data_IF_523929570095
#
_entry.id   IF_523929570095
#
_cell.length_a   1.000
_cell.length_b   1.000
_cell.length_c   1.000
_cell.angle_alpha   90.00
_cell.angle_beta   90.00
_cell.angle_gamma   90.00
#
_symmetry.space_group_name_H-M   'P 1'
#
loop_
_entity.id
_entity.type
_entity.pdbx_description
1 polymer ?
#
# COMPACT_ATOMS: atom_id res chain seq x y z
N UNK A 1 57.43 51.93 -5.21
CA UNK A 1 57.54 51.54 -3.62
C UNK A 1 56.10 52.00 -3.59
N UNK A 2 55.34 51.00 -3.30
CA UNK A 2 53.82 50.60 -2.91
C UNK A 2 53.67 49.01 -2.96
N UNK A 3 52.99 48.72 -1.55
CA UNK A 3 51.89 49.13 -0.69
C UNK A 3 51.87 48.58 0.48
N UNK A 4 51.72 48.99 1.53
CA UNK A 4 51.82 48.77 3.01
C UNK A 4 49.79 48.41 3.08
N UNK A 5 49.46 49.98 2.62
CA UNK A 5 47.95 50.63 2.83
C UNK A 5 46.78 49.45 1.83
N UNK A 6 47.12 49.11 0.90
CA UNK A 6 46.03 48.32 0.06
C UNK A 6 45.85 46.50 0.97
N UNK A 7 47.28 46.43 1.39
CA UNK A 7 47.24 44.85 2.35
C UNK A 7 45.84 44.92 3.67
N UNK A 8 46.37 46.10 3.89
CA UNK A 8 45.08 46.36 5.48
C UNK A 8 43.84 46.60 5.52
N UNK A 9 43.05 47.33 4.11
CA UNK A 9 41.88 47.45 3.75
C UNK A 9 41.28 46.04 3.10
N UNK A 10 41.97 45.48 2.48
CA UNK A 10 41.67 43.84 1.68
C UNK A 10 41.80 43.07 3.20
N UNK A 11 42.53 42.99 3.91
CA UNK A 11 42.23 41.94 5.54
C UNK A 11 40.54 42.46 6.13
N UNK A 12 40.68 43.67 6.40
CA UNK A 12 39.59 43.73 7.04
C UNK A 12 38.00 43.42 6.02
N UNK A 13 38.17 43.88 4.93
CA UNK A 13 37.12 43.52 4.12
C UNK A 13 37.01 41.60 3.70
N UNK A 14 38.07 41.37 3.94
CA UNK A 14 37.82 39.50 4.00
C UNK A 14 37.11 39.22 5.40
N UNK A 15 37.97 39.87 6.70
CA UNK A 15 36.72 39.44 7.89
C UNK A 15 36.00 40.18 8.36
N UNK A 16 35.42 41.48 7.36
CA UNK A 16 34.07 41.48 7.54
C UNK A 16 33.03 40.40 6.60
N UNK A 17 33.53 39.95 5.45
CA UNK A 17 32.58 38.84 4.53
C UNK A 17 32.56 37.49 5.17
N UNK A 18 33.47 37.66 6.00
CA UNK A 18 33.58 36.36 6.98
C UNK A 18 32.84 36.21 8.45
N UNK A 19 32.97 37.00 8.72
CA UNK A 19 31.90 37.26 9.96
C UNK A 19 30.56 37.61 9.22
N UNK A 20 30.10 38.10 8.37
CA UNK A 20 28.76 38.01 7.40
C UNK A 20 28.88 36.88 7.50
N UNK A 21 29.67 36.00 6.85
CA UNK A 21 29.17 34.38 6.51
C UNK A 21 28.81 33.88 7.05
N UNK A 22 29.34 34.28 8.68
CA UNK A 22 29.15 33.55 10.09
C UNK A 22 28.10 33.57 10.57
N UNK A 23 27.55 35.14 10.51
CA UNK A 23 26.60 35.04 10.81
C UNK A 23 24.76 34.53 10.07
N UNK A 24 25.24 34.75 8.42
CA UNK A 24 24.00 34.14 8.16
C UNK A 24 23.94 32.54 8.25
N UNK A 25 25.20 31.64 8.49
CA UNK A 25 24.89 30.74 8.54
C UNK A 25 24.18 30.30 9.89
N UNK A 26 24.80 31.14 10.89
CA UNK A 26 24.20 30.53 12.29
C UNK A 26 22.52 31.02 12.08
N UNK A 27 21.93 31.61 11.77
CA UNK A 27 20.58 32.48 11.81
C UNK A 27 19.77 31.42 10.97
N UNK A 28 20.93 31.03 9.74
CA UNK A 28 19.79 29.68 8.73
C UNK A 28 20.28 28.23 10.14
N UNK A 29 20.92 27.87 9.95
CA UNK A 29 20.98 26.93 11.33
C UNK A 29 19.93 27.22 12.01
N UNK A 30 19.92 28.20 12.82
CA UNK A 30 18.74 28.51 13.85
C UNK A 30 17.19 28.18 12.77
N UNK A 31 16.77 28.68 11.94
CA UNK A 31 15.81 28.61 11.09
C UNK A 31 15.73 26.91 10.80
N UNK A 32 16.80 26.53 10.35
CA UNK A 32 16.82 24.79 10.17
C UNK A 32 16.23 24.01 11.05
N UNK A 33 16.95 24.24 12.50
CA UNK A 33 16.57 24.17 13.69
C UNK A 33 14.92 23.64 13.89
N UNK A 34 14.78 25.22 14.14
CA UNK A 34 12.93 25.17 14.16
C UNK A 34 12.43 24.44 13.35
N UNK A 35 12.39 24.41 12.09
CA UNK A 35 11.65 23.79 11.10
C UNK A 35 11.52 21.97 10.98
N UNK A 36 13.09 21.90 11.54
CA UNK A 36 12.86 20.07 12.19
C UNK A 36 12.56 20.10 13.12
N UNK A 37 12.45 20.93 14.39
CA UNK A 37 11.19 20.39 15.43
C UNK A 37 9.86 20.53 15.32
N UNK A 38 9.02 21.52 14.19
CA UNK A 38 7.98 21.40 13.81
C UNK A 38 7.63 20.22 12.93
N UNK A 39 8.80 19.80 12.45
CA UNK A 39 8.04 18.25 11.63
C UNK A 39 8.35 17.00 12.65
N UNK A 40 9.19 17.17 13.85
CA UNK A 40 8.71 16.12 14.59
C UNK A 40 8.19 16.48 15.52
N UNK A 41 7.44 16.99 16.16
CA UNK A 41 5.80 17.88 17.04
C UNK A 41 5.29 17.46 15.92
N UNK A 42 4.79 17.20 14.44
CA UNK A 42 3.68 17.27 13.71
C UNK A 42 3.96 15.43 13.43
N UNK A 43 4.99 14.84 13.70
CA UNK A 43 5.34 13.32 13.68
C UNK A 43 4.86 12.48 14.82
N UNK A 44 5.07 13.26 16.19
CA UNK A 44 4.61 12.80 17.29
C UNK A 44 3.10 13.05 17.53
N UNK A 45 2.38 14.59 16.71
CA UNK A 45 1.01 14.31 17.12
C UNK A 45 0.58 13.91 15.94
N UNK A 46 0.41 13.01 15.09
CA UNK A 46 0.30 12.21 13.87
C UNK A 46 0.58 10.54 14.57
N UNK A 47 1.64 10.54 15.25
CA UNK A 47 2.09 8.77 15.56
C UNK A 47 1.20 7.87 15.39
N UNK A 48 -0.13 8.34 16.23
CA UNK A 48 -0.72 7.08 17.01
C UNK A 48 -2.04 7.09 15.81
N UNK A 49 -2.44 8.33 14.68
CA UNK A 49 -3.49 8.04 13.63
C UNK A 49 -2.71 7.13 12.53
N UNK A 50 -1.41 7.58 12.33
CA UNK A 50 -0.14 6.85 11.09
C UNK A 50 0.05 5.05 11.60
N UNK A 51 0.32 5.17 12.60
CA UNK A 51 0.05 3.50 13.59
C UNK A 51 -1.30 2.94 13.40
N UNK A 52 -2.83 3.29 13.77
CA UNK A 52 -4.04 3.01 13.51
C UNK A 52 -4.34 2.93 12.24
N UNK A 53 -4.34 3.82 11.24
CA UNK A 53 -4.20 3.32 9.81
C UNK A 53 -3.56 2.55 9.51
N UNK A 54 -2.29 2.58 9.66
CA UNK A 54 -1.14 1.00 9.08
C UNK A 54 -2.12 -0.26 9.60
N UNK A 55 -2.36 -0.36 11.34
CA UNK A 55 -2.88 -2.20 11.58
C UNK A 55 -4.29 -1.89 10.75
N UNK A 56 -4.98 -0.94 10.71
CA UNK A 56 -6.97 -1.16 9.76
C UNK A 56 -5.92 -1.50 8.62
N UNK A 57 -5.26 -1.20 7.93
CA UNK A 57 -4.79 -1.54 6.57
C UNK A 57 -4.31 -2.86 6.33
N UNK A 58 -3.35 -3.44 7.48
CA UNK A 58 -3.20 -4.75 7.46
C UNK A 58 -4.56 -5.69 7.82
N UNK A 59 -5.34 -5.02 8.56
CA UNK A 59 -6.13 -6.38 9.20
C UNK A 59 -7.36 -6.21 7.91
N UNK A 60 -7.46 -5.07 7.19
CA UNK A 60 -8.60 -5.37 5.78
C UNK A 60 -7.51 -6.00 4.98
N UNK A 61 -6.56 -5.80 4.25
CA UNK A 61 -6.22 -6.90 3.81
C UNK A 61 -5.76 -8.09 4.16
N UNK A 62 -5.63 -8.66 5.42
CA UNK A 62 -5.94 -9.88 5.75
C UNK A 62 -7.39 -10.25 5.59
N UNK A 63 -8.37 -9.99 6.04
CA UNK A 63 -9.61 -9.97 5.94
C UNK A 63 -9.73 -9.96 4.63
N UNK A 64 -9.52 -9.50 3.42
CA UNK A 64 -9.73 -9.76 1.98
C UNK A 64 -8.96 -10.76 1.27
N UNK A 65 -8.07 -11.15 1.65
CA UNK A 65 -7.07 -12.31 1.38
C UNK A 65 -7.53 -13.53 1.71
N UNK A 66 -8.14 -13.30 3.23
CA UNK A 66 -8.66 -14.31 3.91
C UNK A 66 -10.29 -15.35 3.22
N UNK A 67 -11.35 -14.03 2.83
CA UNK A 67 -12.03 -13.86 1.80
C UNK A 67 -12.04 -14.80 0.16
N UNK A 68 -10.48 -14.13 0.09
CA UNK A 68 -10.43 -14.59 -1.15
C UNK A 68 -10.01 -15.76 -1.44
N UNK A 69 -9.09 -16.14 -0.94
CA UNK A 69 -8.61 -17.58 -0.71
C UNK A 69 -9.39 -18.47 -0.52
N UNK A 70 -10.51 -18.20 0.74
CA UNK A 70 -11.90 -19.29 1.04
C UNK A 70 -12.83 -19.94 -0.49
N UNK A 71 -12.95 -18.44 -1.23
CA UNK A 71 -13.37 -18.41 -1.92
C UNK A 71 -13.11 -19.20 -3.07
N UNK A 72 -11.70 -19.05 -3.39
CA UNK A 72 -11.06 -19.79 -4.56
C UNK A 72 -11.17 -21.01 -4.02
N UNK A 73 -10.71 -21.86 -3.01
CA UNK A 73 -10.84 -22.82 -2.87
C UNK A 73 -12.19 -23.32 -3.06
N UNK A 74 -13.25 -22.81 -2.77
CA UNK A 74 -14.65 -23.80 -3.23
C UNK A 74 -14.90 -23.62 -4.49
N UNK A 75 -14.46 -22.86 -5.26
CA UNK A 75 -14.50 -22.47 -7.26
C UNK A 75 -13.53 -23.84 -7.43
N UNK A 76 -12.10 -23.80 -6.64
CA UNK A 76 -11.04 -25.12 -7.26
C UNK A 76 -11.74 -26.31 -7.06
N UNK A 77 -12.76 -26.94 -5.80
CA UNK A 77 -12.97 -27.70 -5.54
C UNK A 77 -14.07 -28.03 -6.50
N UNK A 78 -15.41 -27.05 -6.79
CA UNK A 78 -16.51 -27.22 -7.55
C UNK A 78 -15.79 -27.69 -9.31
N UNK A 79 -14.82 -27.31 -9.62
CA UNK A 79 -14.31 -27.12 -10.77
C UNK A 79 -13.92 -29.34 -10.85
N UNK A 80 -12.98 -29.17 -9.78
CA UNK A 80 -12.76 -30.82 -9.87
C UNK A 80 -13.87 -31.79 -9.98
N UNK A 81 -15.14 -31.33 -9.38
CA UNK A 81 -16.26 -31.75 -9.69
C UNK A 81 -17.41 -31.74 -10.48
N UNK A 82 -17.31 -30.21 -11.26
CA UNK A 82 -17.70 -30.39 -12.64
C UNK A 82 -17.10 -31.42 -13.72
N UNK A 83 -15.64 -31.33 -13.69
CA UNK A 83 -14.95 -32.70 -14.52
C UNK A 83 -15.23 -34.19 -14.26
N UNK A 84 -15.36 -33.97 -13.09
CA UNK A 84 -15.92 -35.77 -13.00
C UNK A 84 -17.34 -35.67 -13.31
N UNK A 85 -18.25 -34.88 -13.66
CA UNK A 85 -19.79 -35.27 -13.93
C UNK A 85 -20.55 -35.33 -12.79
N UNK A 86 -20.11 -34.78 -11.74
CA UNK A 86 -20.85 -34.18 -10.13
C UNK A 86 -22.57 -33.72 -10.80
N UNK A 87 -23.15 -33.76 -10.49
CA UNK A 87 -24.68 -32.74 -10.77
C UNK A 87 -23.89 -31.64 -9.73
N UNK A 88 -24.44 -30.73 -9.99
CA UNK A 88 -24.92 -29.67 -9.02
C UNK A 88 -25.65 -29.82 -7.86
N UNK A 89 -26.71 -30.58 -7.42
CA UNK A 89 -27.40 -30.89 -6.08
C UNK A 89 -26.27 -32.20 -5.66
N UNK A 90 -25.27 -32.95 -5.63
CA UNK A 90 -24.51 -33.61 -5.57
C UNK A 90 -23.49 -32.65 -4.71
N UNK A 91 -23.05 -31.81 -5.27
CA UNK A 91 -21.71 -31.03 -5.04
C UNK A 91 -22.36 -30.05 -4.16
N UNK A 92 -23.22 -29.52 -3.77
CA UNK A 92 -23.81 -28.73 -3.24
C UNK A 92 -23.68 -29.49 -1.72
N UNK A 93 -25.06 -30.87 -1.71
CA UNK A 93 -24.28 -31.81 -0.97
C UNK A 93 -23.49 -31.68 -0.02
N UNK A 94 -22.22 -32.43 -0.93
CA UNK A 94 -20.84 -32.32 -0.71
C UNK A 94 -20.21 -31.60 -0.14
N UNK A 95 -20.21 -30.25 0.06
CA UNK A 95 -19.62 -28.85 0.20
C UNK A 95 -20.21 -27.84 1.33
N UNK A 96 -21.49 -28.61 1.92
CA UNK A 96 -22.51 -27.61 2.30
C UNK A 96 -22.64 -26.70 1.93
N UNK A 97 -23.00 -26.14 0.90
CA UNK A 97 -23.30 -24.91 0.36
C UNK A 97 -24.53 -24.93 -0.48
N UNK A 98 -24.51 -23.23 -0.43
CA UNK A 98 -26.42 -23.54 -1.51
C UNK A 98 -26.31 -23.84 -2.77
N UNK A 99 -27.29 -24.60 -3.34
CA UNK A 99 -27.60 -24.59 -4.77
C UNK A 99 -27.33 -24.22 -5.60
N UNK A 100 -27.56 -23.14 -5.32
CA UNK A 100 -28.10 -21.58 -6.38
C UNK A 100 -26.48 -21.00 -6.50
N UNK A 101 -25.80 -21.08 -5.71
CA UNK A 101 -23.96 -20.87 -5.38
C UNK A 101 -23.30 -21.90 -6.49
N UNK A 102 -23.68 -22.76 -5.93
CA UNK A 102 -23.15 -24.15 -6.86
C UNK A 102 -23.09 -24.06 -8.00
N UNK A 103 -24.56 -23.59 -8.58
CA UNK A 103 -25.40 -23.49 -10.04
C UNK A 103 -24.26 -22.62 -11.18
N UNK A 104 -24.62 -21.39 -10.30
CA UNK A 104 -23.87 -20.50 -10.44
C UNK A 104 -21.88 -20.19 -10.81
N UNK A 105 -21.35 -21.26 -9.74
CA UNK A 105 -20.06 -21.29 -10.32
C UNK A 105 -20.27 -22.58 -11.73
N UNK A 106 -20.62 -23.55 -11.61
CA UNK A 106 -20.72 -24.42 -12.62
C UNK A 106 -21.09 -23.49 -14.22
N UNK A 107 -22.49 -22.90 -14.02
CA UNK A 107 -22.62 -22.07 -15.00
C UNK A 107 -21.32 -21.14 -15.46
N UNK A 108 -20.66 -20.63 -15.11
CA UNK A 108 -19.09 -19.66 -15.44
C UNK A 108 -18.27 -20.97 -15.69
N UNK A 109 -18.05 -21.97 -14.53
CA UNK A 109 -16.90 -23.03 -15.08
C UNK A 109 -17.40 -23.38 -16.59
N UNK A 110 -18.72 -23.27 -17.32
CA UNK A 110 -18.98 -24.09 -18.76
C UNK A 110 -18.50 -22.54 -19.79
N UNK A 111 -18.42 -21.37 -19.26
CA UNK A 111 -18.14 -20.57 -20.17
C UNK A 111 -16.58 -20.10 -20.26
N UNK A 112 -16.04 -20.37 -19.12
CA UNK A 112 -14.46 -20.80 -19.56
C UNK A 112 -13.66 -22.12 -19.45
N UNK A 113 -14.26 -23.01 -20.66
CA UNK A 113 -13.80 -23.85 -20.86
C UNK A 113 -12.61 -23.29 -22.29
N UNK A 114 -11.48 -24.22 -22.05
CA UNK A 114 -11.01 -25.52 -21.46
C UNK A 114 -9.97 -25.05 -20.60
N UNK A 115 -9.55 -23.78 -20.15
CA UNK A 115 -8.54 -23.39 -18.98
C UNK A 115 -9.22 -23.61 -17.61
N UNK A 116 -10.65 -23.59 -17.60
CA UNK A 116 -10.82 -23.66 -15.98
C UNK A 116 -10.21 -22.72 -14.88
N UNK A 117 -9.87 -21.61 -15.64
CA UNK A 117 -8.76 -20.59 -14.70
C UNK A 117 -9.46 -20.50 -13.33
N UNK A 118 -9.42 -20.68 -11.84
CA UNK A 118 -10.45 -20.06 -10.62
C UNK A 118 -9.90 -18.18 -10.48
N UNK A 119 -8.80 -17.71 -10.88
CA UNK A 119 -9.54 -16.08 -10.94
C UNK A 119 -10.23 -15.26 -12.06
N UNK A 120 -10.03 -16.57 -12.99
CA UNK A 120 -11.24 -15.99 -14.39
C UNK A 120 -12.35 -16.03 -13.79
N UNK A 121 -12.66 -17.40 -13.15
CA UNK A 121 -14.05 -17.78 -12.73
C UNK A 121 -14.90 -17.08 -11.67
N UNK A 122 -13.37 -16.23 -10.37
CA UNK A 122 -14.03 -15.64 -9.36
C UNK A 122 -13.71 -14.13 -9.59
N UNK A 123 -13.67 -13.55 -10.77
CA UNK A 123 -13.83 -12.58 -11.50
C UNK A 123 -14.91 -12.42 -11.69
N UNK A 124 -15.39 -13.18 -12.58
CA UNK A 124 -16.61 -13.63 -13.15
C UNK A 124 -17.76 -13.22 -12.17
N UNK A 125 -17.20 -13.81 -11.01
CA UNK A 125 -18.79 -14.05 -10.15
C UNK A 125 -18.70 -12.89 -8.89
N UNK A 126 -17.62 -11.95 -8.82
CA UNK A 126 -17.72 -10.98 -8.22
C UNK A 126 -18.40 -10.10 -9.13
N UNK A 127 -18.09 -9.74 -10.33
CA UNK A 127 -19.17 -8.81 -11.12
C UNK A 127 -20.56 -8.94 -11.71
N UNK A 128 -20.86 -10.34 -11.13
CA UNK A 128 -22.28 -10.65 -11.37
C UNK A 128 -23.18 -10.41 -10.00
N UNK A 129 -22.29 -10.21 -9.11
CA UNK A 129 -22.40 -10.27 -7.08
C UNK A 129 -22.78 -8.51 -7.44
N UNK A 130 -22.53 -7.77 -8.30
CA UNK A 130 -22.57 -6.10 -7.77
C UNK A 130 -23.92 -5.80 -9.23
#
# INVERSE_FOLDING_TARGET
MLPLSKNHASEIAKRSADNSRKTIMRANWQELKEERKMCEALRELFADDLRESREEGIMEGRNVGKREGEASKVIEIVIKKYKKGCSVKETADMLEEPQTLIKQIYDVIGQCAPDYNVEAIYKILLDKTI
#
